data_IF_259281618613
#
_entry.id   IF_259281618613
#
_cell.length_a   1.000
_cell.length_b   1.000
_cell.length_c   1.000
_cell.angle_alpha   90.00
_cell.angle_beta   90.00
_cell.angle_gamma   90.00
#
_symmetry.space_group_name_H-M   'P 1'
#
loop_
_entity.id
_entity.type
_entity.pdbx_description
1 polymer ?
#
# COMPACT_ATOMS: atom_id res chain seq x y z
N UNK A 1 19.62 8.14 19.17
CA UNK A 1 18.64 8.08 19.24
C UNK A 1 17.62 7.65 19.66
N UNK A 2 16.92 8.02 20.97
CA UNK A 2 15.77 6.54 20.71
C UNK A 2 14.25 7.27 20.76
N UNK A 3 13.46 6.48 19.73
CA UNK A 3 12.23 7.17 19.59
C UNK A 3 10.95 6.09 20.01
N UNK A 4 10.16 6.44 20.91
CA UNK A 4 9.32 5.62 21.28
C UNK A 4 8.21 6.06 20.91
N UNK A 5 7.28 5.71 19.73
CA UNK A 5 5.92 5.78 19.66
C UNK A 5 5.03 4.40 19.60
N UNK A 6 3.69 4.89 19.17
CA UNK A 6 2.87 4.01 18.99
C UNK A 6 1.60 3.48 17.90
N UNK A 7 2.36 2.25 16.78
CA UNK A 7 1.78 2.60 16.09
C UNK A 7 0.33 1.76 15.81
N UNK A 8 -0.74 2.55 15.35
CA UNK A 8 -1.94 2.43 14.94
C UNK A 8 -2.62 1.36 13.81
N UNK A 9 -3.61 0.54 13.91
CA UNK A 9 -3.91 0.71 12.64
C UNK A 9 -4.38 1.46 11.69
N UNK A 10 -4.60 2.56 11.84
CA UNK A 10 -4.81 3.94 10.76
C UNK A 10 -3.64 3.96 10.53
N UNK A 11 -2.28 4.54 10.88
CA UNK A 11 -1.00 4.77 10.56
C UNK A 11 -0.67 3.54 10.03
N UNK A 12 -0.92 2.21 9.96
CA UNK A 12 -0.45 1.18 9.28
C UNK A 12 -0.98 0.74 7.72
N UNK A 13 -2.79 1.02 8.28
CA UNK A 13 -3.95 1.22 6.77
C UNK A 13 -3.97 2.65 5.95
N UNK A 14 -2.80 3.83 6.21
CA UNK A 14 -2.21 4.85 5.46
C UNK A 14 -1.20 4.49 4.74
N UNK A 15 -0.29 3.80 5.44
CA UNK A 15 0.89 3.25 5.06
C UNK A 15 0.54 2.22 3.55
N UNK A 16 -0.33 1.61 3.73
CA UNK A 16 -0.78 0.50 2.81
C UNK A 16 -1.63 1.59 1.90
N UNK A 17 -2.20 2.32 1.72
CA UNK A 17 -2.79 3.26 0.70
C UNK A 17 -2.04 3.94 0.21
N UNK A 18 -0.69 4.24 0.83
CA UNK A 18 0.35 5.77 0.52
C UNK A 18 0.88 4.34 -0.67
N UNK A 19 1.56 3.38 0.21
CA UNK A 19 2.47 2.42 -0.70
C UNK A 19 1.56 1.78 -2.30
N UNK A 20 0.62 1.75 -2.08
CA UNK A 20 -0.09 1.39 -3.39
C UNK A 20 0.04 1.87 -4.35
N UNK A 21 -0.65 3.32 -3.65
CA UNK A 21 -0.99 4.48 -4.37
C UNK A 21 0.19 5.15 -5.51
N UNK A 22 1.34 5.12 -4.86
CA UNK A 22 2.80 5.01 -5.33
C UNK A 22 3.62 4.30 -5.80
N UNK A 23 2.93 2.92 -5.89
CA UNK A 23 3.46 1.71 -6.50
C UNK A 23 3.45 1.71 -7.91
N UNK A 24 4.58 1.93 -9.02
CA UNK A 24 4.34 1.68 -10.23
C UNK A 24 3.99 0.13 -10.71
N UNK A 25 4.40 -1.04 -9.96
CA UNK A 25 4.18 -2.36 -10.20
C UNK A 25 2.42 -2.32 -10.01
N UNK A 26 1.91 -1.92 -8.72
CA UNK A 26 0.55 -1.62 -8.53
C UNK A 26 -0.65 -1.26 -9.33
N UNK A 27 0.18 0.07 -9.64
CA UNK A 27 -0.67 0.89 -10.66
C UNK A 27 -0.64 0.36 -12.08
N UNK A 28 0.32 -0.31 -12.76
CA UNK A 28 0.41 -1.12 -13.67
C UNK A 28 -0.93 -2.00 -14.00
N UNK A 29 -0.62 -3.27 -12.81
CA UNK A 29 -1.33 -3.95 -12.79
C UNK A 29 -2.95 -3.60 -12.75
N UNK A 30 -3.30 -2.35 -11.90
CA UNK A 30 -4.84 -1.75 -11.84
C UNK A 30 -4.97 -1.23 -13.08
N UNK A 31 -4.43 -0.50 -13.74
CA UNK A 31 -4.58 -0.27 -14.81
C UNK A 31 -4.68 -1.24 -16.16
N UNK A 32 -4.07 -2.46 -16.12
CA UNK A 32 -4.01 -3.06 -16.79
C UNK A 32 -5.44 -4.02 -16.89
N UNK A 33 -5.99 -4.86 -15.53
CA UNK A 33 -7.30 -4.67 -15.14
C UNK A 33 -8.35 -3.99 -15.36
N UNK A 34 -8.21 -3.03 -15.78
CA UNK A 34 -9.27 -1.72 -15.45
C UNK A 34 -9.45 -1.63 -16.85
N UNK A 35 -8.20 -1.77 -18.17
CA UNK A 35 -8.35 -1.98 -19.15
C UNK A 35 -8.82 -3.27 -20.00
N UNK A 36 -8.07 -3.93 -19.61
CA UNK A 36 -8.39 -5.86 -20.40
C UNK A 36 -9.56 -6.01 -19.81
N UNK A 37 -10.14 -5.90 -18.64
CA UNK A 37 -11.29 -6.36 -18.28
C UNK A 37 -12.24 -6.05 -19.71
N UNK A 38 -12.96 -4.52 -19.43
CA UNK A 38 -13.63 -4.52 -20.62
C UNK A 38 -13.77 -5.66 -22.14
N UNK A 39 -12.17 -5.27 -22.66
CA UNK A 39 -11.79 -5.87 -23.86
C UNK A 39 -12.77 -7.25 -24.12
N UNK A 40 -12.31 -7.96 -22.81
CA UNK A 40 -13.11 -9.27 -22.71
C UNK A 40 -15.11 -8.89 -22.71
N UNK A 41 -15.61 -8.47 -22.56
CA UNK A 41 -16.53 -7.88 -22.19
C UNK A 41 -17.63 -7.67 -23.86
N UNK A 42 -16.44 -6.92 -24.47
CA UNK A 42 -16.96 -6.79 -25.67
C UNK A 42 -16.64 -8.37 -26.56
N UNK A 43 -15.19 -9.10 -26.44
CA UNK A 43 -15.35 -10.29 -27.07
C UNK A 43 -16.55 -11.14 -26.47
N UNK A 44 -17.44 -10.65 -25.52
CA UNK A 44 -17.90 -11.63 -25.21
C UNK A 44 -19.37 -11.37 -25.90
N UNK A 45 -19.38 -9.77 -26.03
CA UNK A 45 -20.93 -9.98 -26.56
C UNK A 45 -20.79 -10.69 -27.85
N UNK A 46 -20.06 -9.75 -28.65
CA UNK A 46 -19.53 -11.17 -30.01
C UNK A 46 -20.16 -12.39 -29.53
N UNK A 47 -19.57 -13.43 -29.02
CA UNK A 47 -19.41 -14.83 -28.83
C UNK A 47 -21.01 -15.02 -28.47
N UNK A 48 -21.72 -14.50 -27.66
CA UNK A 48 -23.35 -14.80 -26.94
C UNK A 48 -23.99 -14.63 -28.14
N UNK A 49 -23.52 -13.61 -28.85
CA UNK A 49 -24.22 -13.41 -29.92
C UNK A 49 -24.57 -14.38 -30.76
N UNK A 50 -23.14 -14.89 -31.54
CA UNK A 50 -23.00 -15.97 -32.61
C UNK A 50 -23.90 -17.22 -31.66
N UNK A 51 -23.50 -17.60 -30.38
CA UNK A 51 -23.73 -19.16 -29.78
C UNK A 51 -25.35 -18.94 -29.46
N UNK A 52 -26.28 -17.85 -29.34
CA UNK A 52 -27.38 -17.61 -28.50
C UNK A 52 -28.50 -17.41 -29.65
N UNK A 53 -27.75 -16.83 -30.61
CA UNK A 53 -28.51 -16.44 -32.27
C UNK A 53 -29.38 -15.06 -31.15
N UNK A 54 -28.32 -14.32 -30.53
CA UNK A 54 -29.31 -13.29 -29.94
C UNK A 54 -28.99 -12.16 -30.49
N UNK A 55 -29.88 -10.79 -30.99
CA UNK A 55 -29.56 -9.53 -31.04
C UNK A 55 -27.59 -8.77 -31.03
N UNK A 56 -27.10 -8.92 -32.04
CA UNK A 56 -25.64 -8.51 -31.91
C UNK A 56 -25.37 -6.99 -30.67
N UNK A 57 -26.28 -6.19 -31.56
CA UNK A 57 -26.07 -4.38 -31.30
C UNK A 57 -27.05 -4.80 -29.59
N UNK A 58 -28.17 -5.10 -29.22
CA UNK A 58 -28.70 -5.38 -27.83
C UNK A 58 -27.37 -5.47 -26.83
N UNK A 59 -26.44 -6.83 -27.54
CA UNK A 59 -25.03 -7.49 -26.34
C UNK A 59 -24.63 -6.53 -26.24
N UNK A 60 -24.30 -5.70 -27.62
CA UNK A 60 -22.90 -5.03 -27.44
C UNK A 60 -23.33 -3.65 -27.04
N UNK A 61 -24.20 -2.99 -26.95
CA UNK A 61 -24.87 -2.20 -26.09
C UNK A 61 -24.60 -2.04 -24.36
N UNK A 62 -25.53 -3.06 -24.31
CA UNK A 62 -25.44 -4.23 -22.47
C UNK A 62 -23.35 -4.08 -21.87
N UNK A 63 -22.97 -4.78 -22.59
CA UNK A 63 -21.85 -5.11 -22.58
C UNK A 63 -20.83 -3.92 -22.39
N UNK A 64 -21.05 -2.65 -23.32
CA UNK A 64 -20.66 -1.51 -23.56
C UNK A 64 -20.73 -0.77 -22.30
N UNK A 65 -21.98 -0.48 -22.01
CA UNK A 65 -22.22 0.05 -20.63
C UNK A 65 -21.85 -0.73 -19.21
N UNK A 66 -21.56 -2.09 -19.58
CA UNK A 66 -21.01 -2.71 -18.20
C UNK A 66 -19.13 -2.37 -17.93
N UNK A 67 -18.64 -2.34 -19.34
CA UNK A 67 -17.68 -1.89 -19.88
C UNK A 67 -17.07 -0.42 -19.17
N UNK A 68 -18.11 0.73 -19.46
CA UNK A 68 -18.15 2.06 -19.11
C UNK A 68 -17.89 1.80 -17.46
N UNK A 69 -18.65 1.50 -16.86
CA UNK A 69 -19.18 1.20 -15.74
C UNK A 69 -17.83 0.39 -14.42
N UNK A 70 -17.40 -0.22 -15.27
CA UNK A 70 -16.01 -0.91 -14.80
C UNK A 70 -15.40 -0.04 -14.83
N UNK A 71 -15.13 0.96 -15.63
CA UNK A 71 -13.84 1.60 -16.03
C UNK A 71 -13.54 2.17 -14.84
N UNK A 72 -15.31 3.45 -14.74
CA UNK A 72 -14.92 4.17 -13.66
C UNK A 72 -14.85 3.35 -12.01
N UNK A 73 -15.90 2.83 -11.92
CA UNK A 73 -15.84 2.26 -10.45
C UNK A 73 -14.17 1.14 -10.11
N UNK A 74 -14.05 0.76 -10.95
CA UNK A 74 -13.14 -0.31 -10.67
C UNK A 74 -11.76 0.12 -9.81
N UNK A 75 -11.15 1.34 -10.07
CA UNK A 75 -10.20 2.11 -9.29
C UNK A 75 -10.72 2.16 -7.50
N UNK A 76 -11.87 2.39 -7.28
CA UNK A 76 -12.33 3.05 -6.08
C UNK A 76 -12.71 1.57 -5.46
N UNK A 77 -13.37 0.69 -6.27
CA UNK A 77 -13.49 -0.57 -5.58
C UNK A 77 -12.13 -1.54 -5.05
N UNK A 78 -11.19 -1.39 -6.12
CA UNK A 78 -9.74 -2.10 -5.78
C UNK A 78 -8.84 -1.11 -4.40
N UNK A 79 -8.95 -0.33 -4.29
CA UNK A 79 -8.76 0.50 -2.99
C UNK A 79 -9.36 -0.23 -1.85
N UNK A 80 -10.90 -0.28 -2.11
CA UNK A 80 -11.20 -0.51 -1.03
C UNK A 80 -11.39 -1.80 -0.39
N UNK A 81 -11.15 -2.84 -1.86
CA UNK A 81 -11.27 -3.98 -1.41
C UNK A 81 -9.35 -4.11 -0.55
N UNK A 82 -8.72 -3.65 -0.95
CA UNK A 82 -7.19 -3.66 -0.15
C UNK A 82 -7.00 -3.39 0.73
N UNK A 83 -7.71 -2.17 1.55
CA UNK A 83 -8.07 -1.29 2.63
C UNK A 83 -8.78 -2.66 3.53
N UNK A 84 -9.66 -2.82 3.38
CA UNK A 84 -10.19 -4.16 3.61
C UNK A 84 -10.08 -5.28 4.05
N UNK A 85 -8.80 -5.91 3.09
CA UNK A 85 -8.28 -6.88 3.62
C UNK A 85 -7.19 -6.41 4.02
N UNK A 86 -6.18 -5.59 4.09
CA UNK A 86 -5.69 -5.15 5.31
C UNK A 86 -6.10 -5.44 6.43
N UNK A 87 -7.26 -4.62 6.65
CA UNK A 87 -8.02 -4.63 7.93
C UNK A 87 -8.04 -5.63 8.33
N UNK A 88 -9.02 -7.08 7.60
CA UNK A 88 -8.70 -8.31 8.12
C UNK A 88 -7.41 -8.41 8.51
N UNK A 89 -6.66 -8.40 7.71
CA UNK A 89 -5.48 -9.21 8.00
C UNK A 89 -4.77 -9.19 9.22
N UNK A 90 -5.22 -7.76 9.83
CA UNK A 90 -4.78 -7.20 11.13
C UNK A 90 -5.57 -8.03 12.23
N UNK A 91 -7.02 -7.76 11.96
CA UNK A 91 -8.01 -8.40 13.23
C UNK A 91 -7.38 -9.98 13.29
N UNK A 92 -6.73 -10.56 11.81
CA UNK A 92 -6.66 -12.25 12.03
C UNK A 92 -5.72 -12.60 12.62
N UNK A 93 -5.01 -11.58 13.44
CA UNK A 93 -3.74 -12.24 13.83
C UNK A 93 -2.68 -12.09 13.63
N UNK A 94 -1.77 -13.19 13.88
CA UNK A 94 -0.15 -13.90 13.66
C UNK A 94 0.97 -12.47 13.45
N UNK A 95 0.58 -11.40 13.25
CA UNK A 95 1.02 -10.28 12.99
C UNK A 95 1.65 -9.53 14.21
N UNK A 96 1.80 -10.09 15.29
CA UNK A 96 2.16 -9.75 16.91
C UNK A 96 3.40 -8.91 16.90
N UNK A 97 3.36 -7.54 16.88
CA UNK A 97 4.39 -6.41 16.98
C UNK A 97 4.44 -5.59 16.02
N UNK A 98 3.33 -5.88 15.11
CA UNK A 98 2.82 -5.31 13.96
C UNK A 98 2.32 -3.77 14.34
N UNK A 99 1.56 -3.87 15.15
CA UNK A 99 0.86 -2.81 16.10
C UNK A 99 1.28 -2.63 17.69
N UNK A 100 0.93 -1.29 18.47
CA UNK A 100 1.55 -1.13 19.37
C UNK A 100 2.73 -0.56 19.86
N UNK A 101 2.83 -0.53 20.86
CA UNK A 101 4.73 0.16 21.60
C UNK A 101 5.37 -0.63 20.78
N UNK A 102 6.43 0.48 19.81
CA UNK A 102 7.50 0.05 19.45
C UNK A 102 8.93 1.38 20.08
N UNK A 103 9.80 1.13 20.09
CA UNK A 103 11.02 1.42 20.72
C UNK A 103 12.53 1.64 19.66
N UNK A 104 12.53 2.54 18.85
CA UNK A 104 13.23 2.35 18.08
C UNK A 104 14.40 3.32 18.36
N UNK A 105 15.28 2.38 18.08
CA UNK A 105 16.84 3.38 18.48
C UNK A 105 17.53 3.61 17.02
N UNK A 106 17.86 4.45 16.80
CA UNK A 106 18.74 5.25 15.75
C UNK A 106 20.19 5.01 16.40
N UNK A 107 20.99 4.62 15.64
CA UNK A 107 22.41 4.47 15.71
C UNK A 107 23.75 4.81 14.60
N UNK A 108 24.66 5.02 14.73
CA UNK A 108 25.50 5.06 13.90
C UNK A 108 25.51 3.83 12.48
N UNK A 109 25.04 2.50 13.11
CA UNK A 109 25.26 1.24 12.19
C UNK A 109 23.67 0.97 11.65
N UNK A 110 22.88 1.67 12.19
CA UNK A 110 21.28 1.52 11.35
C UNK A 110 20.49 1.66 12.52
N UNK A 111 19.42 1.37 12.28
CA UNK A 111 17.77 1.10 12.79
C UNK A 111 17.81 0.15 13.40
N UNK A 112 17.71 0.07 15.33
CA UNK A 112 16.78 -1.28 15.89
C UNK A 112 15.49 -0.61 16.04
N UNK A 113 14.33 -1.97 15.98
CA UNK A 113 13.07 -1.28 16.65
C UNK A 113 12.92 -2.37 17.38
N UNK A 114 12.61 -2.51 18.61
CA UNK A 114 11.53 -3.34 19.30
C UNK A 114 10.28 -3.09 19.81
N UNK A 115 10.01 -4.17 19.87
CA UNK A 115 8.63 -4.62 20.33
C UNK A 115 8.15 -5.39 21.31
N UNK A 116 7.15 -5.26 21.85
CA UNK A 116 6.55 -6.53 22.43
C UNK A 116 6.92 -8.26 22.33
N UNK A 117 6.89 -8.18 21.21
CA UNK A 117 6.87 -9.66 20.42
C UNK A 117 8.19 -9.78 19.74
N UNK A 118 8.84 -9.30 19.64
CA UNK A 118 10.46 -9.24 19.08
C UNK A 118 11.24 -7.89 18.65
N UNK A 119 12.61 -7.83 18.27
CA UNK A 119 13.66 -6.93 17.94
C UNK A 119 13.75 -6.91 16.19
N UNK A 120 13.44 -6.30 15.35
CA UNK A 120 14.29 -6.22 13.86
C UNK A 120 15.24 -4.79 13.60
N UNK A 121 16.30 -5.44 13.26
CA UNK A 121 17.48 -4.82 12.55
C UNK A 121 17.57 -4.21 11.44
N UNK A 122 17.72 -3.33 11.19
CA UNK A 122 18.43 -2.86 9.67
C UNK A 122 19.49 -1.77 9.54
N UNK A 123 20.66 -2.07 8.68
CA UNK A 123 22.06 -1.57 8.72
C UNK A 123 21.36 -0.40 7.84
N UNK A 124 22.15 0.85 7.93
CA UNK A 124 21.64 1.89 6.70
C UNK A 124 21.37 1.60 5.18
N UNK A 125 22.64 0.87 5.02
CA UNK A 125 22.29 0.24 3.75
C UNK A 125 21.66 -0.15 3.22
N UNK A 126 20.61 -1.29 4.42
CA UNK A 126 19.50 -2.18 3.93
C UNK A 126 18.34 -0.65 3.72
N UNK A 127 18.12 0.38 3.84
CA UNK A 127 17.38 0.65 3.79
C UNK A 127 17.69 2.09 2.10
N UNK A 128 16.38 2.09 1.57
CA UNK A 128 16.53 2.20 -0.41
C UNK A 128 15.72 3.31 -0.01
N UNK A 129 14.88 3.47 0.51
CA UNK A 129 14.08 4.68 0.43
C UNK A 129 13.72 5.48 1.41
N UNK A 130 13.81 6.60 1.70
CA UNK A 130 12.84 7.42 2.54
C UNK A 130 12.07 8.33 2.03
N UNK A 131 10.31 8.02 2.33
CA UNK A 131 8.90 8.56 2.16
C UNK A 131 8.31 9.13 2.91
N UNK A 132 7.39 10.09 2.98
CA UNK A 132 6.65 10.83 4.21
C UNK A 132 5.18 10.66 3.07
N UNK A 133 4.24 10.94 4.27
CA UNK A 133 3.01 11.71 3.92
C UNK A 133 2.99 12.90 5.29
N UNK A 134 1.90 13.43 5.43
CA UNK A 134 1.25 13.89 6.31
C UNK A 134 1.53 13.88 7.93
N UNK A 135 1.13 12.51 8.09
CA UNK A 135 1.00 11.62 9.92
C UNK A 135 2.23 10.84 9.58
N UNK A 136 3.16 10.36 8.64
CA UNK A 136 4.29 9.51 9.10
C UNK A 136 5.12 9.39 8.08
N UNK A 137 6.15 8.91 8.87
CA UNK A 137 7.59 8.81 7.78
C UNK A 137 7.65 7.44 7.04
N UNK A 138 8.23 6.77 6.19
CA UNK A 138 8.34 5.47 5.73
C UNK A 138 9.86 5.09 5.43
N UNK A 139 10.60 4.52 6.26
CA UNK A 139 11.74 4.08 5.75
C UNK A 139 11.95 2.49 5.27
N UNK A 140 11.70 2.47 3.94
CA UNK A 140 11.67 1.12 3.01
C UNK A 140 12.96 0.30 2.78
N UNK A 141 13.20 -0.75 3.71
CA UNK A 141 14.02 -1.67 3.66
C UNK A 141 13.72 -2.76 2.49
N UNK A 142 12.87 -2.77 1.84
CA UNK A 142 12.53 -3.07 0.82
C UNK A 142 11.17 -2.74 -0.51
N UNK A 143 11.07 -3.80 -0.96
CA UNK A 143 9.82 -3.21 -1.94
C UNK A 143 8.20 -3.18 -1.46
N UNK A 144 7.96 -4.24 -0.36
CA UNK A 144 6.81 -4.41 0.11
C UNK A 144 6.82 -4.49 1.46
N UNK A 145 7.93 -3.84 2.48
CA UNK A 145 8.24 -3.46 3.80
C UNK A 145 9.00 -2.05 4.00
N UNK A 146 8.84 -1.39 5.02
CA UNK A 146 8.67 -0.17 5.66
C UNK A 146 8.73 -0.09 7.29
N UNK A 147 9.53 0.61 7.77
CA UNK A 147 9.59 1.42 9.11
C UNK A 147 8.37 2.47 9.03
N UNK A 148 7.20 2.19 9.70
CA UNK A 148 6.52 3.16 10.08
C UNK A 148 6.65 4.04 11.42
N UNK A 149 7.01 5.17 11.49
CA UNK A 149 7.13 6.50 12.37
C UNK A 149 6.15 7.44 12.37
N UNK A 150 5.27 7.28 13.04
CA UNK A 150 4.35 8.04 13.36
C UNK A 150 4.55 9.68 13.84
N UNK A 151 4.61 11.25 12.76
CA UNK A 151 4.79 12.09 13.19
C UNK A 151 4.71 13.18 14.78
N UNK A 152 3.43 12.05 14.89
CA UNK A 152 2.96 12.69 16.50
C UNK A 152 3.74 12.05 17.24
N UNK A 153 4.08 11.46 17.26
CA UNK A 153 5.14 10.90 18.77
C UNK A 153 6.77 11.35 18.76
N UNK A 154 6.75 12.23 17.57
CA UNK A 154 7.87 13.10 17.78
C UNK A 154 8.14 14.20 18.43
N UNK A 155 9.35 14.56 19.02
CA UNK A 155 9.43 15.40 19.38
C UNK A 155 9.69 17.01 18.16
N UNK A 156 10.50 16.49 17.66
CA UNK A 156 11.16 17.44 16.40
C UNK A 156 11.06 16.13 15.36
N UNK A 157 9.84 17.25 14.53
CA UNK A 157 9.84 15.86 13.00
C UNK A 157 11.16 16.44 12.00
N UNK A 158 11.21 17.61 12.19
CA UNK A 158 12.53 18.40 11.11
C UNK A 158 13.95 17.38 11.53
N UNK A 159 14.38 17.50 12.68
CA UNK A 159 15.43 17.23 13.17
C UNK A 159 15.71 15.73 13.17
N UNK A 160 14.76 14.51 13.02
CA UNK A 160 14.78 13.29 13.35
C UNK A 160 15.01 13.16 11.21
N UNK A 161 14.04 14.09 10.64
CA UNK A 161 14.03 13.40 9.06
C UNK A 161 15.38 13.56 8.49
N UNK A 162 16.18 15.16 9.22
CA UNK A 162 17.13 15.56 8.80
C UNK A 162 18.49 14.65 9.27
N UNK A 163 18.54 13.78 10.11
CA UNK A 163 19.43 12.47 11.03
C UNK A 163 19.26 11.26 9.87
N UNK A 164 17.70 11.53 9.43
CA UNK A 164 17.34 10.08 9.09
C UNK A 164 18.31 10.24 7.18
N UNK A 165 17.66 11.48 6.48
CA UNK A 165 18.60 11.18 5.21
C UNK A 165 20.25 11.58 5.03
N UNK A 166 20.07 11.71 6.59
CA UNK A 166 22.03 12.01 6.72
C UNK A 166 22.78 10.75 6.89
N UNK A 167 22.09 9.46 7.22
CA UNK A 167 22.39 8.30 6.95
C UNK A 167 22.36 7.46 5.86
N UNK A 168 20.98 7.93 4.88
CA UNK A 168 20.80 7.09 3.85
C UNK A 168 21.35 7.92 2.67
N UNK A 169 21.91 9.02 2.43
CA UNK A 169 22.36 9.72 1.62
C UNK A 169 23.84 9.52 1.58
N UNK A 170 24.26 8.74 2.76
CA UNK A 170 26.06 8.62 2.32
C UNK A 170 26.54 7.17 1.25
#
# INVERSE_FOLDING_TARGET
MEIKFNLTEEDYLTFNLFHIKNSKTVNRTLNMQRFLTPIFFIIASFVLSKIGNLPFLGLFITFLAISILWIIFYPKYFYSFVLRNTKKMIKEGGNDGLLGEHNMMLSDEGIMDSTSNGVTKVTWSGIKTISEDQHNIYLYNSSVSAYILPKRDLNDVEKVKAYLISKVTK
#
